data_IF_454134619714
#
_entry.id   IF_454134619714
#
_cell.length_a   1.000
_cell.length_b   1.000
_cell.length_c   1.000
_cell.angle_alpha   90.00
_cell.angle_beta   90.00
_cell.angle_gamma   90.00
#
_symmetry.space_group_name_H-M   'P 1'
#
loop_
_entity.id
_entity.type
_entity.pdbx_description
1 polymer ?
#
# COMPACT_ATOMS: atom_id res chain seq x y z
N UNK A 1 12.11 31.43 -5.37
CA UNK A 1 11.07 30.26 -5.10
C UNK A 1 11.40 28.79 -5.66
N UNK A 2 11.57 27.95 -4.60
CA UNK A 2 11.75 26.59 -4.74
C UNK A 2 10.15 26.12 -4.84
N UNK A 3 9.97 25.31 -5.90
CA UNK A 3 9.24 24.63 -5.97
C UNK A 3 9.44 23.46 -5.44
N UNK A 4 9.47 22.54 -4.46
CA UNK A 4 9.15 21.19 -4.01
C UNK A 4 7.98 20.47 -5.08
N UNK A 5 8.22 19.73 -5.91
CA UNK A 5 7.41 18.74 -6.25
C UNK A 5 6.89 18.12 -5.01
N UNK A 6 5.49 18.10 -4.34
CA UNK A 6 5.86 17.23 -3.57
C UNK A 6 5.20 15.99 -4.42
N UNK A 7 5.66 15.49 -5.14
CA UNK A 7 4.76 14.25 -6.11
C UNK A 7 4.29 12.90 -5.41
N UNK A 8 3.04 12.97 -5.38
CA UNK A 8 2.32 12.39 -5.15
C UNK A 8 1.30 11.11 -5.78
N UNK A 9 1.47 9.89 -5.58
CA UNK A 9 1.62 8.92 -6.49
C UNK A 9 0.26 7.88 -6.02
N UNK A 10 -0.91 8.13 -6.73
CA UNK A 10 -2.21 7.41 -6.33
C UNK A 10 -2.22 5.97 -7.14
N UNK A 11 -2.39 5.09 -6.90
CA UNK A 11 -2.08 3.64 -7.43
C UNK A 11 -3.74 2.89 -6.62
N UNK A 12 -4.65 2.61 -8.20
CA UNK A 12 -5.67 2.13 -7.08
C UNK A 12 -5.83 0.95 -8.05
N UNK A 13 -5.98 -0.19 -6.86
CA UNK A 13 -6.26 -1.67 -7.44
C UNK A 13 -7.26 -2.14 -7.19
N UNK A 14 -8.44 -2.36 -8.50
CA UNK A 14 -9.85 -3.01 -8.16
C UNK A 14 -9.33 -4.74 -8.41
N UNK A 15 -9.62 -5.36 -7.79
CA UNK A 15 -9.82 -7.02 -8.14
C UNK A 15 -11.10 -7.70 -7.13
N UNK A 16 -11.58 -8.75 -8.29
CA UNK A 16 -12.46 -9.07 -7.28
C UNK A 16 -12.03 -10.72 -7.15
N UNK A 17 -12.44 -11.20 -5.38
CA UNK A 17 -12.12 -12.23 -5.22
C UNK A 17 -13.15 -13.65 -5.80
N UNK A 18 -13.44 -14.60 -6.09
CA UNK A 18 -13.70 -15.75 -6.34
C UNK A 18 -14.62 -16.07 -4.68
N UNK A 19 -15.80 -16.59 -5.29
CA UNK A 19 -16.41 -16.89 -4.21
C UNK A 19 -15.65 -18.43 -3.05
N UNK A 20 -15.20 -18.87 -3.78
CA UNK A 20 -14.01 -20.09 -2.65
C UNK A 20 -12.90 -19.21 -2.13
N UNK A 21 -13.12 -18.03 -1.70
CA UNK A 21 -11.93 -17.29 -1.03
C UNK A 21 -12.36 -16.47 -0.11
N UNK A 22 -12.32 -16.58 0.89
CA UNK A 22 -12.57 -15.61 2.15
C UNK A 22 -11.90 -14.50 2.46
N UNK A 23 -12.09 -13.21 2.38
CA UNK A 23 -11.37 -12.10 2.56
C UNK A 23 -10.67 -12.54 3.75
N UNK A 24 -10.79 -13.11 4.84
CA UNK A 24 -9.53 -13.89 6.03
C UNK A 24 -8.09 -14.28 5.57
N UNK A 25 -8.27 -14.88 4.44
CA UNK A 25 -7.12 -15.26 3.90
C UNK A 25 -6.49 -15.01 2.59
N UNK A 26 -7.08 -13.68 2.45
CA UNK A 26 -5.84 -13.12 1.01
C UNK A 26 -5.23 -11.80 2.57
N UNK A 27 -3.98 -11.97 1.69
CA UNK A 27 -2.78 -11.04 2.35
C UNK A 27 -2.32 -10.44 1.11
N UNK A 28 -2.73 -9.04 1.16
CA UNK A 28 -2.11 -8.30 0.88
C UNK A 28 -0.25 -7.65 0.65
N UNK A 29 0.62 -8.11 0.30
CA UNK A 29 1.81 -7.79 0.33
C UNK A 29 2.75 -6.73 -0.33
N UNK A 30 2.51 -5.42 0.33
CA UNK A 30 3.49 -4.69 -0.04
C UNK A 30 4.99 -4.63 -0.11
N UNK A 31 5.74 -4.94 -1.08
CA UNK A 31 7.06 -4.81 -1.19
C UNK A 31 7.90 -3.60 -0.71
N UNK A 32 8.77 -3.51 -0.54
CA UNK A 32 9.72 -2.33 -0.41
C UNK A 32 10.35 -2.02 -1.64
N UNK A 33 10.09 -1.00 -2.63
CA UNK A 33 11.64 -1.25 -3.53
C UNK A 33 12.85 -0.57 -3.00
N UNK A 34 14.30 -1.26 -3.54
CA UNK A 34 15.30 -1.47 -3.25
C UNK A 34 15.43 0.42 -3.72
N UNK A 35 16.72 1.44 -3.05
CA UNK A 35 17.14 2.25 -3.28
C UNK A 35 15.87 3.75 -2.83
N UNK A 36 14.82 3.31 -2.69
CA UNK A 36 13.81 4.17 -2.38
C UNK A 36 14.12 4.79 -0.30
N UNK A 37 14.05 5.42 -0.28
CA UNK A 37 14.07 5.90 1.02
C UNK A 37 13.34 7.20 1.44
N UNK A 38 12.37 6.86 2.66
CA UNK A 38 11.73 7.87 3.29
C UNK A 38 10.47 8.12 3.00
N UNK A 39 9.61 6.88 1.81
CA UNK A 39 8.62 7.43 1.64
C UNK A 39 7.31 6.78 2.66
N UNK A 40 6.73 7.41 2.62
CA UNK A 40 5.16 7.51 3.33
C UNK A 40 4.04 6.85 2.62
N UNK A 41 3.43 5.35 3.50
CA UNK A 41 2.45 5.08 2.35
C UNK A 41 1.19 4.84 3.12
N UNK A 42 0.05 5.46 2.53
CA UNK A 42 -1.08 5.39 2.86
C UNK A 42 -1.63 3.85 2.31
N UNK A 43 -2.19 2.86 3.12
CA UNK A 43 -2.91 2.17 1.79
C UNK A 43 -3.79 1.15 2.92
N UNK A 44 -5.35 1.47 1.72
CA UNK A 44 -6.38 1.47 2.20
C UNK A 44 -7.13 0.11 1.66
N UNK A 45 -7.62 -0.96 2.31
CA UNK A 45 -8.73 -2.37 2.14
C UNK A 45 -9.68 -2.32 2.23
N UNK A 46 -10.48 -2.16 1.11
CA UNK A 46 -12.26 -1.89 1.60
C UNK A 46 -12.53 -0.63 2.05
N UNK A 47 -11.57 0.44 2.11
CA UNK A 47 -12.13 1.58 2.81
C UNK A 47 -11.78 1.66 3.94
N UNK A 48 -10.59 1.03 4.78
CA UNK A 48 -10.31 0.79 6.06
C UNK A 48 -8.96 1.22 5.74
N UNK A 49 -8.53 2.18 6.36
CA UNK A 49 -6.35 2.17 7.09
C UNK A 49 -6.23 0.67 7.29
N UNK A 50 -5.45 0.22 6.26
CA UNK A 50 -4.72 -1.16 6.59
C UNK A 50 -3.32 -0.40 7.42
N UNK A 51 -2.70 0.24 6.67
CA UNK A 51 -0.92 0.82 6.98
C UNK A 51 -1.56 2.17 6.56
N UNK A 52 -0.28 2.91 7.59
CA UNK A 52 -0.32 4.12 7.61
C UNK A 52 1.51 4.71 8.35
N UNK A 53 2.18 4.94 7.14
CA UNK A 53 3.19 4.96 7.70
C UNK A 53 4.79 5.31 6.79
N UNK A 54 5.61 4.84 7.11
CA UNK A 54 7.14 5.05 6.51
C UNK A 54 7.36 3.73 6.12
N UNK A 55 7.13 3.11 4.84
CA UNK A 55 7.73 2.15 4.53
C UNK A 55 9.40 1.85 4.72
N UNK A 56 9.66 1.28 5.46
CA UNK A 56 10.49 1.06 5.78
C UNK A 56 11.45 -0.81 5.93
N UNK A 57 10.48 -1.91 5.27
CA UNK A 57 10.47 -3.28 5.08
C UNK A 57 9.65 -3.68 4.60
N UNK A 58 9.36 -4.61 3.44
CA UNK A 58 8.82 -5.17 3.54
C UNK A 58 6.82 -5.23 4.23
N UNK A 59 6.11 -5.46 3.90
CA UNK A 59 4.93 -5.59 4.50
C UNK A 59 4.33 -6.23 4.15
N UNK A 60 3.56 -7.36 4.95
CA UNK A 60 2.40 -7.98 4.88
C UNK A 60 1.31 -7.52 5.68
N UNK A 61 -0.25 -7.91 4.93
CA UNK A 61 -1.69 -6.89 5.75
C UNK A 61 -2.78 -7.70 5.51
N UNK A 62 -3.10 -8.13 6.21
CA UNK A 62 -4.26 -8.79 6.53
C UNK A 62 -5.38 -8.03 6.25
#
# INVERSE_FOLDING_TARGET
MTVDPKGSATVTVEYTLPSSISSKDYKLLIQKQPGVEKQTWEVKVDGKTAFEGLLKTDKELK
#
